data_IF_457654932226
#
_entry.id   IF_457654932226
#
_cell.length_a   1.000
_cell.length_b   1.000
_cell.length_c   1.000
_cell.angle_alpha   90.00
_cell.angle_beta   90.00
_cell.angle_gamma   90.00
#
_symmetry.space_group_name_H-M   'P 1'
#
loop_
_entity.id
_entity.type
_entity.pdbx_description
1 polymer ?
#
# COMPACT_ATOMS: atom_id res chain seq x y z
N UNK A 1 8.90 -14.59 -76.14
CA UNK A 1 9.87 -15.98 -76.51
C UNK A 1 10.11 -16.86 -74.60
N UNK A 2 9.36 -17.63 -74.51
CA UNK A 2 9.46 -19.18 -73.82
C UNK A 2 9.59 -18.55 -71.91
N UNK A 3 8.68 -18.53 -71.45
CA UNK A 3 7.82 -20.18 -70.84
C UNK A 3 8.72 -21.34 -70.91
N UNK A 4 8.79 -21.90 -69.90
CA UNK A 4 9.24 -23.11 -69.37
C UNK A 4 9.03 -23.30 -67.63
N UNK A 5 7.84 -23.40 -67.22
CA UNK A 5 7.62 -24.61 -66.14
C UNK A 5 8.21 -25.53 -66.03
N UNK A 6 8.70 -26.04 -65.02
CA UNK A 6 9.40 -27.56 -64.68
C UNK A 6 8.74 -27.68 -63.18
N UNK A 7 8.04 -28.60 -63.24
CA UNK A 7 7.65 -29.33 -62.05
C UNK A 7 8.24 -30.37 -61.62
N UNK A 8 8.96 -30.94 -60.86
CA UNK A 8 9.00 -32.32 -60.37
C UNK A 8 9.13 -32.54 -58.88
N UNK A 9 8.15 -33.06 -58.57
CA UNK A 9 7.97 -33.76 -57.02
C UNK A 9 9.32 -35.20 -56.92
N UNK A 10 9.73 -34.96 -55.45
CA UNK A 10 9.78 -35.80 -54.60
C UNK A 10 10.46 -35.57 -53.23
N UNK A 11 9.79 -36.42 -52.11
CA UNK A 11 10.30 -36.46 -50.84
C UNK A 11 11.40 -36.94 -50.99
N UNK A 12 12.06 -36.53 -49.51
CA UNK A 12 13.48 -37.65 -49.58
C UNK A 12 12.59 -38.61 -48.47
N UNK A 13 12.82 -39.73 -48.73
CA UNK A 13 12.40 -41.25 -47.53
C UNK A 13 13.44 -41.16 -46.40
N UNK A 14 12.49 -41.63 -45.44
CA UNK A 14 13.90 -41.51 -43.94
C UNK A 14 14.53 -42.52 -44.03
N UNK A 15 15.89 -42.37 -44.03
CA UNK A 15 16.53 -43.49 -43.47
C UNK A 15 16.85 -43.51 -41.98
N UNK A 16 15.84 -45.09 -41.67
CA UNK A 16 15.94 -45.63 -40.58
C UNK A 16 17.83 -46.31 -40.43
N UNK A 17 18.46 -45.62 -39.29
CA UNK A 17 19.91 -46.28 -38.80
C UNK A 17 19.46 -46.96 -36.94
N UNK A 18 19.71 -47.71 -36.88
CA UNK A 18 19.55 -48.73 -35.66
C UNK A 18 20.89 -48.94 -35.15
N UNK A 19 21.22 -47.92 -34.34
CA UNK A 19 22.51 -48.65 -33.31
C UNK A 19 22.15 -49.79 -32.35
N UNK A 20 23.49 -50.77 -32.75
CA UNK A 20 23.17 -52.00 -31.81
C UNK A 20 23.49 -52.44 -30.54
N UNK A 21 22.81 -53.50 -29.95
CA UNK A 21 22.68 -53.82 -28.36
C UNK A 21 24.16 -53.54 -27.37
N UNK A 22 24.34 -52.80 -26.83
CA UNK A 22 24.62 -52.88 -25.35
C UNK A 22 24.77 -53.72 -24.23
N UNK A 23 25.68 -54.64 -23.82
CA UNK A 23 25.56 -56.01 -22.99
C UNK A 23 24.45 -55.96 -21.81
N UNK A 24 24.52 -57.31 -21.52
CA UNK A 24 23.41 -57.55 -20.35
C UNK A 24 24.55 -57.63 -19.29
N UNK A 25 23.80 -56.93 -17.97
CA UNK A 25 24.44 -56.98 -16.79
C UNK A 25 24.36 -58.88 -16.04
N UNK A 26 25.26 -59.13 -15.31
CA UNK A 26 25.42 -60.81 -14.60
C UNK A 26 24.51 -61.27 -13.74
N UNK A 27 23.59 -62.20 -13.30
CA UNK A 27 22.83 -62.15 -12.24
C UNK A 27 23.13 -62.72 -11.52
N UNK A 28 21.92 -61.94 -10.49
CA UNK A 28 22.55 -62.21 -8.75
C UNK A 28 23.02 -63.44 -8.13
N UNK A 29 23.52 -63.20 -7.26
CA UNK A 29 23.90 -64.69 -6.56
C UNK A 29 22.88 -65.24 -5.31
N UNK A 30 22.61 -66.70 -5.37
CA UNK A 30 21.82 -67.41 -4.92
C UNK A 30 22.20 -67.06 -3.41
N UNK A 31 20.90 -67.12 -2.42
CA UNK A 31 21.11 -67.45 -1.19
C UNK A 31 21.28 -68.53 -0.64
N UNK A 32 21.78 -68.95 -0.17
CA UNK A 32 21.27 -70.84 1.02
C UNK A 32 21.77 -70.39 2.13
N UNK A 33 21.14 -71.25 3.08
CA UNK A 33 20.82 -70.37 4.60
C UNK A 33 21.40 -71.50 5.59
N UNK A 34 22.01 -70.60 6.76
CA UNK A 34 22.41 -71.29 7.78
C UNK A 34 22.93 -70.03 9.13
N UNK A 35 23.73 -69.88 9.36
CA UNK A 35 22.86 -70.16 11.31
C UNK A 35 22.88 -69.62 12.13
N UNK A 36 21.74 -69.59 13.49
CA UNK A 36 21.88 -68.63 14.31
C UNK A 36 22.31 -68.76 15.21
N UNK A 37 23.69 -67.29 15.71
CA UNK A 37 24.23 -67.77 17.28
C UNK A 37 23.99 -65.82 17.38
N UNK A 38 23.63 -66.24 18.80
CA UNK A 38 23.07 -64.08 19.29
C UNK A 38 24.45 -64.31 20.47
N UNK A 39 25.63 -63.31 19.58
CA UNK A 39 26.40 -62.62 20.15
C UNK A 39 26.17 -61.15 20.97
N UNK A 40 26.60 -60.57 22.15
CA UNK A 40 25.60 -59.93 22.89
C UNK A 40 25.86 -58.42 22.44
N UNK A 41 24.88 -57.57 22.51
CA UNK A 41 24.99 -56.32 22.22
C UNK A 41 25.53 -55.49 22.74
N UNK A 42 26.29 -54.59 22.13
CA UNK A 42 26.72 -53.12 22.21
C UNK A 42 25.79 -52.34 22.47
N UNK A 43 25.64 -50.82 23.44
CA UNK A 43 24.56 -50.29 22.57
C UNK A 43 24.71 -49.21 21.84
N UNK A 44 24.02 -48.88 20.93
CA UNK A 44 23.81 -48.27 20.02
C UNK A 44 23.51 -46.24 20.66
N UNK A 45 24.09 -45.59 19.72
CA UNK A 45 23.88 -44.40 20.37
C UNK A 45 22.35 -43.67 20.19
N UNK A 46 22.46 -43.68 21.25
CA UNK A 46 20.47 -42.77 21.51
C UNK A 46 21.00 -41.46 20.67
N UNK A 47 19.76 -41.28 19.57
CA UNK A 47 19.18 -40.96 18.43
C UNK A 47 18.04 -39.67 19.30
N UNK A 48 18.68 -38.93 19.51
CA UNK A 48 17.79 -37.07 20.02
C UNK A 48 16.48 -37.32 19.93
N UNK A 49 15.53 -37.08 20.38
CA UNK A 49 14.14 -37.07 19.63
C UNK A 49 13.99 -36.18 18.68
N UNK A 50 13.54 -36.95 17.21
CA UNK A 50 13.64 -35.64 15.99
C UNK A 50 12.75 -34.58 16.38
N UNK A 51 13.08 -33.66 16.05
CA UNK A 51 12.39 -32.33 15.89
C UNK A 51 11.25 -32.41 15.03
N UNK A 52 10.16 -32.62 15.74
CA UNK A 52 8.85 -32.68 15.28
C UNK A 52 9.04 -31.72 13.51
N UNK A 53 8.13 -31.71 12.73
CA UNK A 53 8.25 -30.58 11.07
C UNK A 53 7.61 -29.84 11.80
N UNK A 54 7.97 -28.43 11.71
CA UNK A 54 7.62 -27.57 11.86
C UNK A 54 6.21 -27.18 11.11
N UNK A 55 4.84 -27.09 11.25
CA UNK A 55 3.77 -26.99 10.92
C UNK A 55 3.91 -25.68 9.48
N UNK A 56 3.65 -26.15 8.49
CA UNK A 56 3.05 -25.00 7.79
C UNK A 56 3.26 -23.61 8.47
N UNK A 57 4.61 -22.68 8.30
CA UNK A 57 3.98 -21.50 8.55
C UNK A 57 3.23 -20.88 7.91
N UNK A 58 1.96 -20.41 8.69
CA UNK A 58 1.00 -19.68 8.05
C UNK A 58 1.67 -18.59 7.63
N UNK A 59 2.20 -17.98 6.14
CA UNK A 59 2.16 -17.13 5.73
C UNK A 59 1.17 -16.14 6.09
N UNK A 60 1.41 -14.81 7.05
CA UNK A 60 0.34 -14.33 6.81
C UNK A 60 0.23 -13.37 5.57
N UNK A 61 -0.54 -13.68 4.36
CA UNK A 61 -0.81 -13.22 3.36
C UNK A 61 -1.18 -11.92 3.40
N UNK A 62 -0.49 -10.48 3.80
CA UNK A 62 -0.99 -9.34 3.70
C UNK A 62 -1.98 -9.41 2.73
N UNK A 63 -3.47 -8.88 2.39
CA UNK A 63 -4.03 -8.58 1.85
C UNK A 63 -4.34 -6.97 1.48
N UNK A 64 -4.05 -6.39 0.08
CA UNK A 64 -4.00 -5.15 -0.39
C UNK A 64 -5.46 -5.03 -1.04
N UNK A 65 -6.00 -3.73 -1.00
CA UNK A 65 -6.64 -2.76 -2.10
C UNK A 65 -5.85 -1.83 -2.85
N UNK A 66 -6.81 -1.16 -4.19
CA UNK A 66 -6.58 -0.55 -4.86
C UNK A 66 -6.93 0.80 -4.31
N UNK A 67 -5.38 1.78 -4.21
CA UNK A 67 -5.90 3.00 -3.80
C UNK A 67 -4.87 4.40 -4.72
N UNK A 68 -5.47 5.68 -4.43
CA UNK A 68 -4.79 6.87 -4.85
C UNK A 68 -5.37 6.73 -6.98
N UNK A 69 -6.34 5.64 -7.28
CA UNK A 69 -6.77 5.48 -8.38
C UNK A 69 -8.42 6.54 -8.72
N UNK A 70 -8.43 7.68 -9.34
CA UNK A 70 -9.49 8.54 -9.48
C UNK A 70 -10.78 7.40 -9.48
N UNK A 71 -12.14 7.46 -9.57
CA UNK A 71 -12.91 6.73 -9.76
C UNK A 71 -13.23 6.44 -10.97
N UNK A 72 -12.98 7.65 -11.69
CA UNK A 72 -13.01 7.44 -13.36
C UNK A 72 -11.98 6.65 -13.96
N UNK A 73 -10.82 5.68 -13.39
CA UNK A 73 -9.54 5.45 -13.69
C UNK A 73 -9.54 3.82 -13.09
N UNK A 74 -8.26 3.18 -14.11
CA UNK A 74 -8.02 1.68 -13.32
C UNK A 74 -6.63 1.61 -13.04
N UNK A 75 -6.33 0.74 -12.16
CA UNK A 75 -5.09 0.30 -11.99
C UNK A 75 -4.82 -1.02 -12.83
N UNK A 76 -3.68 -0.39 -14.03
CA UNK A 76 -3.65 -1.40 -15.02
C UNK A 76 -2.82 -2.78 -14.08
N UNK A 77 -2.97 -3.90 -14.68
CA UNK A 77 -2.30 -4.91 -14.22
C UNK A 77 -1.49 -5.39 -15.42
N UNK A 78 -0.12 -5.33 -15.56
CA UNK A 78 0.78 -5.54 -16.58
C UNK A 78 1.88 -7.25 -16.60
N UNK A 79 2.09 -7.58 -17.92
CA UNK A 79 2.97 -8.72 -18.02
C UNK A 79 4.44 -8.76 -16.70
N UNK A 80 4.55 -7.47 -16.90
CA UNK A 80 6.13 -7.55 -16.37
C UNK A 80 6.53 -6.27 -15.44
N UNK A 81 7.30 -5.88 -14.58
CA UNK A 81 7.40 -4.30 -13.79
C UNK A 81 7.77 -3.72 -15.08
N UNK A 82 6.82 -2.34 -15.02
CA UNK A 82 7.06 -1.05 -15.68
C UNK A 82 6.10 -1.04 -16.62
N UNK A 83 6.02 0.06 -17.05
CA UNK A 83 5.19 0.64 -17.75
C UNK A 83 4.79 0.05 -19.46
N UNK A 84 6.20 -0.69 -19.75
CA UNK A 84 6.16 -0.64 -21.43
C UNK A 84 5.88 -2.00 -21.66
N UNK A 85 5.37 -3.20 -20.45
CA UNK A 85 4.46 -4.11 -20.52
C UNK A 85 3.07 -4.39 -21.08
N UNK A 86 2.72 -5.20 -21.88
CA UNK A 86 1.52 -5.02 -21.85
C UNK A 86 0.45 -5.39 -21.03
N UNK A 87 -1.02 -4.64 -20.70
CA UNK A 87 -1.72 -5.00 -19.98
C UNK A 87 -2.29 -6.52 -20.33
N UNK A 88 -2.42 -7.02 -19.01
CA UNK A 88 -2.68 -8.33 -18.53
C UNK A 88 -4.09 -8.29 -17.99
N UNK A 89 -4.86 -6.96 -17.44
CA UNK A 89 -5.60 -7.15 -16.67
C UNK A 89 -6.16 -5.61 -16.21
N UNK A 90 -7.02 -5.33 -15.41
CA UNK A 90 -7.65 -3.70 -15.24
C UNK A 90 -8.04 -4.55 -13.18
N UNK A 91 -8.18 -3.70 -12.72
CA UNK A 91 -8.24 -3.34 -11.17
C UNK A 91 -9.26 -2.29 -11.08
N UNK A 92 -10.51 -2.18 -10.53
CA UNK A 92 -11.11 -1.01 -10.14
C UNK A 92 -10.93 -0.51 -9.40
N UNK A 93 -11.04 1.19 -9.27
CA UNK A 93 -11.22 2.01 -7.86
C UNK A 93 -11.54 1.02 -6.74
N UNK A 94 -10.65 0.96 -5.61
CA UNK A 94 -11.30 0.26 -4.05
C UNK A 94 -11.03 -0.90 -4.31
N UNK A 95 -10.74 -2.09 -5.23
CA UNK A 95 -10.46 -3.34 -5.37
C UNK A 95 -9.81 -3.95 -4.90
N UNK A 96 -10.54 -5.43 -4.07
CA UNK A 96 -9.98 -5.53 -2.47
C UNK A 96 -9.40 -7.10 -2.67
N UNK A 97 -8.57 -7.69 -1.85
CA UNK A 97 -8.32 -9.12 -1.91
C UNK A 97 -6.93 -9.21 -3.10
N UNK A 98 -6.18 -8.17 -3.13
CA UNK A 98 -5.43 -8.76 -3.96
C UNK A 98 -3.85 -9.30 -2.52
N UNK A 99 -3.04 -10.33 -3.49
CA UNK A 99 -1.69 -10.52 -2.90
C UNK A 99 -0.61 -10.17 -3.42
N UNK A 100 0.16 -9.44 -2.80
CA UNK A 100 1.97 -9.33 -3.37
C UNK A 100 2.04 -10.97 -3.11
N UNK A 101 2.77 -11.36 -4.44
CA UNK A 101 3.22 -12.83 -4.31
C UNK A 101 4.93 -12.93 -4.63
N UNK A 102 6.09 -12.02 -4.53
CA UNK A 102 7.00 -12.06 -4.38
C UNK A 102 7.55 -10.56 -4.16
N UNK A 103 8.89 -10.39 -4.22
CA UNK A 103 9.99 -9.29 -4.44
C UNK A 103 9.71 -8.09 -5.60
N UNK A 104 9.54 -7.05 -4.96
CA UNK A 104 8.85 -5.68 -6.39
C UNK A 104 10.17 -5.58 -6.93
N UNK A 105 10.56 -4.88 -7.56
CA UNK A 105 11.28 -4.45 -9.03
C UNK A 105 11.68 -3.11 -8.82
N UNK A 106 12.49 -2.24 -8.68
CA UNK A 106 12.32 -0.79 -9.28
C UNK A 106 12.94 -0.83 -10.75
N UNK A 107 12.37 -0.17 -10.53
CA UNK A 107 12.16 0.40 -12.56
C UNK A 107 11.44 1.90 -12.66
N UNK A 108 12.07 2.81 -13.24
CA UNK A 108 12.49 4.16 -13.34
C UNK A 108 11.92 5.03 -11.73
N UNK A 109 12.02 4.58 -11.15
CA UNK A 109 12.37 5.22 -9.64
C UNK A 109 11.09 4.38 -9.18
N UNK A 110 10.25 3.84 -9.60
CA UNK A 110 8.92 3.27 -9.28
C UNK A 110 9.14 1.86 -8.22
N UNK A 111 8.62 0.75 -7.35
CA UNK A 111 8.23 -0.16 -7.45
C UNK A 111 7.55 -0.83 -7.52
N UNK A 112 7.43 -2.05 -8.37
CA UNK A 112 6.72 -2.42 -9.52
C UNK A 112 6.39 -3.65 -8.64
N UNK A 113 5.62 -4.56 -8.13
CA UNK A 113 5.11 -5.67 -7.07
C UNK A 113 4.71 -6.80 -8.10
N UNK A 114 4.42 -8.07 -7.60
CA UNK A 114 3.94 -9.22 -8.69
C UNK A 114 2.67 -9.10 -7.84
N UNK A 115 1.54 -8.99 -8.27
CA UNK A 115 0.19 -9.61 -7.53
C UNK A 115 -0.59 -10.55 -8.25
N UNK A 116 -1.68 -11.00 -7.40
CA UNK A 116 -2.28 -12.26 -7.79
C UNK A 116 -3.52 -11.98 -7.22
N UNK A 117 -4.47 -11.89 -7.48
CA UNK A 117 -6.11 -12.30 -7.43
C UNK A 117 -6.69 -13.50 -7.57
N UNK A 118 -7.69 -13.61 -7.48
CA UNK A 118 -8.45 -14.80 -7.62
C UNK A 118 -8.71 -14.86 -9.46
N UNK A 119 -8.72 -13.87 -10.09
CA UNK A 119 -8.97 -14.06 -11.17
C UNK A 119 -7.65 -13.80 -12.12
N UNK A 120 -6.54 -12.91 -11.39
CA UNK A 120 -5.68 -11.99 -12.40
C UNK A 120 -4.40 -12.22 -12.04
N UNK A 121 -3.32 -12.43 -12.68
CA UNK A 121 -1.96 -12.59 -11.93
C UNK A 121 -0.98 -11.17 -13.28
N UNK A 122 -0.28 -10.40 -12.14
CA UNK A 122 0.83 -10.12 -12.80
C UNK A 122 1.35 -8.88 -12.47
N UNK A 123 1.86 -7.44 -12.74
CA UNK A 123 2.62 -6.90 -12.04
C UNK A 123 2.02 -5.73 -11.80
N UNK A 124 1.96 -4.77 -10.72
CA UNK A 124 1.23 -3.37 -10.62
C UNK A 124 2.33 -2.45 -9.90
N UNK A 125 2.26 -1.03 -10.52
CA UNK A 125 3.09 0.06 -9.43
C UNK A 125 2.50 -0.13 -8.16
N UNK A 126 3.27 -0.44 -7.58
CA UNK A 126 2.80 -0.43 -5.83
C UNK A 126 2.22 1.25 -5.41
N UNK A 127 2.53 1.87 -5.59
CA UNK A 127 1.89 3.15 -5.68
C UNK A 127 0.36 3.04 -5.35
N UNK A 128 0.19 2.81 -6.55
CA UNK A 128 -1.02 2.20 -5.97
C UNK A 128 -2.52 0.92 -5.31
N UNK A 129 -1.64 0.33 -4.08
CA UNK A 129 -2.01 -0.36 -3.50
C UNK A 129 -1.58 0.14 -2.26
N UNK A 130 -2.83 -0.28 -1.24
CA UNK A 130 -2.35 0.03 0.43
C UNK A 130 -2.97 -1.12 0.81
N UNK A 131 -2.42 -1.73 2.21
CA UNK A 131 -3.20 -2.84 2.97
C UNK A 131 -4.56 -2.44 3.05
N UNK A 132 -5.69 -3.58 2.86
CA UNK A 132 -6.78 -3.52 3.77
C UNK A 132 -6.80 -4.22 4.54
N UNK A 133 -7.07 -2.90 5.55
CA UNK A 133 -7.04 -2.92 6.95
C UNK A 133 -7.93 -1.88 7.68
N UNK A 134 -9.34 -2.03 6.54
CA UNK A 134 -10.32 -0.75 7.12
C UNK A 134 -11.46 -1.13 8.44
N UNK A 135 -10.71 -0.92 9.56
CA UNK A 135 -11.15 -1.65 10.87
C UNK A 135 -11.14 -0.88 11.48
N UNK A 136 -11.94 -0.01 12.69
CA UNK A 136 -11.96 0.26 13.29
C UNK A 136 -11.14 0.68 14.42
N UNK A 137 -10.54 -0.76 14.96
CA UNK A 137 -10.08 -1.00 15.84
C UNK A 137 -8.29 -0.87 15.47
N UNK A 138 -8.13 -0.32 13.95
CA UNK A 138 -7.22 -0.01 13.76
C UNK A 138 -6.44 1.29 14.82
N UNK A 139 -7.34 2.14 15.15
CA UNK A 139 -6.42 3.44 15.34
C UNK A 139 -6.15 3.11 17.49
N UNK A 140 -6.69 1.85 17.55
CA UNK A 140 -6.13 1.27 18.87
C UNK A 140 -4.80 0.56 19.08
N UNK A 141 -3.96 0.26 17.97
CA UNK A 141 -2.96 -0.03 17.40
C UNK A 141 -1.73 0.64 17.69
N UNK A 142 -0.46 0.23 19.23
CA UNK A 142 0.43 1.02 19.67
C UNK A 142 1.13 1.98 18.41
N UNK A 143 1.14 1.54 17.18
CA UNK A 143 2.25 2.14 16.24
C UNK A 143 1.24 2.94 15.94
N UNK A 144 -0.15 3.31 15.37
CA UNK A 144 -1.12 4.44 15.17
C UNK A 144 -1.13 5.42 15.85
N UNK A 145 -1.12 5.15 17.47
CA UNK A 145 -0.74 5.81 18.70
C UNK A 145 -0.12 6.84 18.67
N UNK A 146 1.11 5.75 18.29
CA UNK A 146 2.49 6.61 18.21
C UNK A 146 2.93 7.50 16.87
N UNK A 147 2.29 7.04 15.70
CA UNK A 147 1.83 7.97 14.67
C UNK A 147 1.49 9.27 14.92
N UNK A 148 0.20 9.51 15.54
CA UNK A 148 -0.62 10.22 15.67
C UNK A 148 0.09 11.41 16.55
N UNK A 149 1.05 10.80 18.08
CA UNK A 149 1.55 11.42 18.56
C UNK A 149 2.87 12.34 17.96
N UNK A 150 3.57 11.93 17.24
CA UNK A 150 4.94 11.91 16.29
C UNK A 150 4.16 13.40 15.72
N UNK A 151 3.27 13.27 14.69
CA UNK A 151 2.28 14.42 13.85
C UNK A 151 2.27 15.60 15.06
N UNK A 152 1.25 15.22 16.13
CA UNK A 152 1.47 16.55 17.06
C UNK A 152 2.54 16.84 17.60
N UNK A 153 3.88 16.33 17.59
CA UNK A 153 4.72 17.01 18.07
C UNK A 153 5.82 17.57 16.71
N UNK A 154 5.86 17.24 15.75
CA UNK A 154 6.20 17.75 14.51
C UNK A 154 5.50 19.53 14.24
N UNK A 155 4.11 19.02 14.50
CA UNK A 155 3.25 20.36 13.98
C UNK A 155 3.34 21.34 15.40
N UNK A 156 3.68 20.80 16.54
CA UNK A 156 3.84 21.54 17.66
C UNK A 156 5.51 22.47 17.82
N UNK A 157 6.28 21.57 17.00
CA UNK A 157 7.80 22.20 17.23
C UNK A 157 8.10 22.76 15.86
N UNK A 158 7.15 22.83 14.79
CA UNK A 158 7.69 22.74 13.65
C UNK A 158 8.83 22.63 12.88
N UNK A 159 8.99 20.98 13.13
CA UNK A 159 10.18 20.28 12.89
C UNK A 159 9.90 19.65 11.18
N UNK A 160 10.31 20.05 9.92
CA UNK A 160 10.51 19.70 9.01
C UNK A 160 10.86 17.74 9.01
N UNK A 161 11.95 17.62 9.35
CA UNK A 161 12.22 16.89 9.15
C UNK A 161 11.42 15.40 9.93
N UNK A 162 10.67 15.28 11.52
CA UNK A 162 9.87 15.07 12.24
C UNK A 162 8.82 14.70 11.32
N UNK A 163 8.32 15.38 10.06
CA UNK A 163 7.00 15.83 9.87
C UNK A 163 7.26 14.88 8.49
N UNK A 164 8.27 15.06 7.49
CA UNK A 164 9.07 14.49 6.58
C UNK A 164 9.18 12.52 6.69
N UNK A 165 9.65 12.34 7.73
CA UNK A 165 9.77 10.97 8.20
C UNK A 165 8.50 9.91 8.36
N UNK A 166 6.65 10.84 8.73
CA UNK A 166 5.60 10.17 8.63
C UNK A 166 4.89 10.48 7.70
N UNK A 167 5.33 11.01 6.27
CA UNK A 167 4.98 10.66 4.95
C UNK A 167 5.78 10.14 4.31
N UNK A 168 4.90 9.36 3.30
CA UNK A 168 5.33 8.11 2.79
C UNK A 168 6.59 9.02 1.62
N UNK A 169 7.60 8.35 0.82
CA UNK A 169 8.74 9.21 0.01
C UNK A 169 7.93 9.21 -1.07
N UNK A 170 7.13 8.40 -1.88
CA UNK A 170 6.90 8.27 -3.11
C UNK A 170 5.60 8.60 -3.40
N UNK A 171 4.25 9.18 -2.16
CA UNK A 171 2.88 8.91 -2.08
C UNK A 171 2.97 10.76 -1.60
N UNK A 172 3.85 11.36 -0.97
CA UNK A 172 3.66 12.56 -0.18
C UNK A 172 1.96 12.35 0.36
N UNK A 173 1.68 13.81 0.67
CA UNK A 173 0.53 14.24 1.62
C UNK A 173 -0.39 15.25 0.80
N UNK A 174 -1.73 14.29 0.96
CA UNK A 174 -2.59 15.38 0.33
C UNK A 174 -3.35 16.28 1.14
N UNK A 175 -3.36 17.62 1.05
CA UNK A 175 -4.41 18.62 1.84
C UNK A 175 -5.01 19.24 1.07
N UNK A 176 -6.39 19.23 2.65
CA UNK A 176 -7.37 20.17 1.96
C UNK A 176 -7.42 21.36 2.74
N UNK A 177 -7.97 22.36 2.86
CA UNK A 177 -8.11 23.35 2.96
C UNK A 177 -9.66 23.59 3.99
N UNK A 178 -10.36 22.83 3.16
CA UNK A 178 -11.74 22.39 3.85
C UNK A 178 -11.78 21.37 2.91
N UNK A 179 -12.95 20.29 3.22
CA UNK A 179 -13.44 19.19 2.58
C UNK A 179 -13.44 19.30 0.91
N UNK A 180 -14.31 20.38 0.49
CA UNK A 180 -14.57 20.32 -0.93
C UNK A 180 -13.49 21.24 -1.52
N UNK A 181 -12.52 21.87 -1.14
CA UNK A 181 -11.21 22.32 -1.83
C UNK A 181 -10.68 21.75 -2.61
N UNK A 182 -10.13 22.50 -3.88
CA UNK A 182 -9.55 21.56 -4.34
C UNK A 182 -7.90 21.08 -3.58
N UNK A 183 -7.24 19.65 -4.03
CA UNK A 183 -6.43 19.09 -2.99
C UNK A 183 -5.41 20.05 -3.63
N UNK A 184 -4.26 19.93 -2.47
CA UNK A 184 -2.94 20.22 -2.61
C UNK A 184 -2.30 19.02 -1.97
N UNK A 185 -1.28 18.47 -3.14
CA UNK A 185 -0.93 17.34 -2.82
C UNK A 185 0.70 17.71 -2.90
N UNK A 186 1.60 17.46 -1.84
CA UNK A 186 2.67 18.18 -1.10
C UNK A 186 3.45 16.65 -1.26
N UNK A 187 4.66 16.93 -2.24
CA UNK A 187 5.53 15.82 -2.40
C UNK A 187 6.69 15.83 -1.09
N UNK A 188 7.02 14.52 -1.44
CA UNK A 188 8.58 14.38 0.30
C UNK A 188 9.25 15.31 0.07
N UNK A 189 9.69 15.63 -1.14
CA UNK A 189 11.03 16.56 -1.44
C UNK A 189 10.13 18.25 -0.92
N UNK A 190 8.87 18.61 -0.87
CA UNK A 190 8.26 20.02 -0.56
C UNK A 190 8.45 20.24 0.99
N UNK A 191 7.87 18.77 1.76
CA UNK A 191 7.87 18.60 2.86
C UNK A 191 8.96 18.47 3.94
N UNK A 192 10.40 18.54 3.40
CA UNK A 192 11.50 18.61 4.15
C UNK A 192 11.77 19.89 4.52
N UNK A 193 10.91 21.14 3.57
CA UNK A 193 11.02 22.14 4.20
C UNK A 193 9.70 23.02 4.65
N UNK A 194 8.76 22.37 4.56
CA UNK A 194 7.30 23.10 4.63
C UNK A 194 6.99 23.99 5.77
N UNK A 195 7.40 24.28 6.88
CA UNK A 195 7.23 25.06 7.84
C UNK A 195 8.21 26.59 7.52
N UNK A 196 9.33 26.12 6.67
CA UNK A 196 10.03 27.30 6.63
C UNK A 196 10.54 27.71 4.86
N UNK A 197 9.68 26.93 3.63
CA UNK A 197 9.25 27.18 2.53
C UNK A 197 8.39 28.30 2.79
N UNK A 198 8.40 29.16 1.49
CA UNK A 198 7.96 30.43 1.10
C UNK A 198 7.16 30.29 -0.10
N UNK A 199 6.48 28.92 -1.03
CA UNK A 199 5.79 28.99 -1.66
C UNK A 199 4.87 29.34 -1.45
N UNK A 200 3.94 29.83 -2.33
CA UNK A 200 2.97 30.28 -2.10
C UNK A 200 1.82 29.28 -2.89
N UNK A 201 0.61 28.36 -2.16
CA UNK A 201 -0.40 27.46 -2.97
C UNK A 201 -1.68 27.78 -2.95
N UNK A 202 -2.48 27.84 -3.66
CA UNK A 202 -3.82 28.19 -3.47
C UNK A 202 -5.28 26.77 -2.79
N UNK A 203 -5.02 27.47 -1.67
CA UNK A 203 -5.41 26.29 -0.82
C UNK A 203 -7.07 25.94 -0.78
N UNK A 204 -7.58 26.90 -1.66
CA UNK A 204 -8.98 27.33 -1.43
C UNK A 204 -10.11 28.36 -1.81
N UNK A 205 -10.81 28.66 -0.88
CA UNK A 205 -11.81 29.43 -0.61
C UNK A 205 -12.42 29.71 0.42
N UNK A 206 -12.50 30.34 1.64
CA UNK A 206 -13.13 31.01 2.86
C UNK A 206 -14.59 30.87 2.52
N UNK A 207 -15.37 30.14 3.31
CA UNK A 207 -16.58 30.18 3.37
C UNK A 207 -16.88 31.71 3.71
N UNK A 208 -18.44 31.84 3.25
CA UNK A 208 -19.20 33.02 3.37
C UNK A 208 -18.46 34.59 2.79
N UNK A 209 -17.10 34.90 2.78
CA UNK A 209 -16.42 35.66 2.09
C UNK A 209 -16.36 35.24 0.42
N UNK A 210 -16.04 34.17 0.41
CA UNK A 210 -15.34 33.95 -0.97
C UNK A 210 -13.76 34.65 -1.55
N UNK A 211 -13.52 34.85 -0.53
CA UNK A 211 -11.52 35.25 -0.67
C UNK A 211 -10.93 33.86 -0.93
N UNK A 212 -10.12 34.34 -1.74
CA UNK A 212 -9.26 33.09 -2.00
C UNK A 212 -8.25 32.94 -1.06
N UNK A 213 -7.91 31.66 -0.52
CA UNK A 213 -6.82 31.33 0.61
C UNK A 213 -5.71 30.96 -0.47
N UNK A 214 -4.44 32.04 -0.55
CA UNK A 214 -3.79 32.01 -1.19
C UNK A 214 -2.35 32.47 0.32
N UNK A 215 -1.37 31.79 0.00
CA UNK A 215 -0.28 31.25 0.83
C UNK A 215 0.45 30.30 1.17
N UNK A 216 1.52 30.84 2.04
CA UNK A 216 2.42 29.47 2.73
C UNK A 216 1.90 28.75 3.01
N UNK A 217 2.27 27.03 3.81
CA UNK A 217 1.85 26.48 4.10
C UNK A 217 1.45 26.92 5.70
N UNK A 218 2.99 27.33 6.27
CA UNK A 218 2.94 27.78 7.50
C UNK A 218 1.76 29.28 7.89
N UNK A 219 1.83 30.33 6.57
CA UNK A 219 0.50 31.14 6.90
C UNK A 219 -1.18 30.62 6.70
N UNK A 220 -1.06 29.56 6.28
CA UNK A 220 -2.62 28.65 5.76
C UNK A 220 -2.72 28.20 6.99
N UNK A 221 -2.12 26.77 6.43
CA UNK A 221 -2.62 25.58 7.03
C UNK A 221 -2.32 25.44 8.73
N UNK A 222 -1.07 25.71 8.87
CA UNK A 222 -0.13 25.42 10.30
C UNK A 222 -0.89 26.30 11.35
N UNK A 223 -1.58 27.09 11.24
CA UNK A 223 -2.54 28.29 12.35
C UNK A 223 -3.50 27.16 12.42
N UNK A 224 -4.25 26.68 11.63
CA UNK A 224 -5.53 25.40 11.93
C UNK A 224 -4.94 24.36 12.41
N UNK A 225 -4.15 23.72 11.79
CA UNK A 225 -4.07 22.56 12.45
C UNK A 225 -3.51 22.75 13.65
N UNK A 226 -2.46 23.79 13.97
CA UNK A 226 -2.10 24.31 15.88
C UNK A 226 -3.53 24.52 16.53
N UNK A 227 -4.56 24.80 15.90
CA UNK A 227 -5.77 25.60 16.65
C UNK A 227 -6.33 24.40 16.89
N UNK A 228 -7.12 23.76 15.90
CA UNK A 228 -8.05 22.88 15.80
C UNK A 228 -7.55 21.10 15.90
N UNK A 229 -6.34 21.04 15.80
CA UNK A 229 -5.67 19.71 15.33
C UNK A 229 -4.89 19.16 17.03
N UNK A 230 -4.32 20.33 17.08
CA UNK A 230 -3.66 20.30 18.77
C UNK A 230 -4.09 20.47 20.06
N UNK A 231 -5.23 21.59 19.51
CA UNK A 231 -6.63 22.01 20.35
C UNK A 231 -7.74 20.91 20.18
N UNK A 232 -7.57 19.45 19.85
CA UNK A 232 -8.76 18.57 20.04
C UNK A 232 -8.61 17.64 21.12
N UNK A 233 -10.12 17.80 21.82
CA UNK A 233 -10.41 17.03 23.11
C UNK A 233 -11.18 15.56 22.67
N UNK A 234 -11.42 15.79 21.46
CA UNK A 234 -12.47 14.36 21.03
C UNK A 234 -11.64 13.60 20.01
N UNK A 235 -11.90 12.51 20.13
CA UNK A 235 -11.41 11.60 18.92
C UNK A 235 -12.47 10.38 18.23
N UNK A 236 -12.19 10.13 17.11
CA UNK A 236 -13.34 8.79 16.83
C UNK A 236 -11.64 7.95 15.71
N UNK A 237 -12.37 6.77 14.99
CA UNK A 237 -11.52 6.00 14.38
C UNK A 237 -12.39 5.97 13.33
N UNK A 238 -12.68 5.98 11.97
CA UNK A 238 -12.83 5.97 10.57
C UNK A 238 -14.48 6.86 10.85
N UNK A 239 -14.59 7.44 11.73
CA UNK A 239 -15.85 8.27 11.68
C UNK A 239 -15.58 9.91 11.98
N UNK A 240 -16.16 10.60 11.18
CA UNK A 240 -16.15 12.31 11.33
C UNK A 240 -16.85 13.07 12.63
N UNK A 241 -15.74 13.20 13.59
CA UNK A 241 -16.37 14.18 14.02
C UNK A 241 -16.62 15.51 13.70
N UNK A 242 -18.21 16.04 13.91
CA UNK A 242 -18.59 17.66 13.42
C UNK A 242 -18.99 18.38 14.99
N UNK A 243 -19.32 19.73 13.96
CA UNK A 243 -19.93 20.51 14.79
C UNK A 243 -20.95 21.18 14.28
N UNK A 244 -21.85 21.71 14.45
CA UNK A 244 -23.49 21.44 14.03
C UNK A 244 -22.81 22.20 12.27
N UNK A 245 -23.68 22.23 11.37
CA UNK A 245 -23.06 23.03 10.59
C UNK A 245 -24.67 22.81 9.01
N UNK A 246 -24.64 24.07 8.35
CA UNK A 246 -25.76 23.82 7.40
C UNK A 246 -25.56 22.80 6.10
N UNK A 247 -24.06 22.55 6.28
CA UNK A 247 -23.57 21.44 4.72
C UNK A 247 -23.99 19.68 5.12
N UNK A 248 -23.26 18.84 4.52
CA UNK A 248 -23.01 17.63 4.28
C UNK A 248 -21.84 18.03 4.57
N UNK A 249 -21.31 16.58 5.95
CA UNK A 249 -19.77 16.34 6.20
C UNK A 249 -19.50 15.25 5.30
N UNK A 250 -18.75 14.95 4.72
CA UNK A 250 -17.88 14.01 3.62
C UNK A 250 -16.67 14.14 4.01
N UNK A 251 -15.61 12.96 3.43
CA UNK A 251 -14.78 12.55 3.09
C UNK A 251 -14.70 12.72 1.68
N UNK A 252 -13.39 13.59 0.99
CA UNK A 252 -13.36 13.86 -0.51
C UNK A 252 -13.13 12.34 -0.91
N UNK A 253 -13.76 12.34 -2.14
CA UNK A 253 -13.54 11.34 -3.15
C UNK A 253 -12.35 10.63 -3.13
N UNK A 254 -12.52 9.21 -3.13
CA UNK A 254 -11.13 8.53 -3.16
C UNK A 254 -10.44 8.72 -1.95
N UNK A 255 -10.64 8.93 -0.40
CA UNK A 255 -10.11 9.10 0.63
C UNK A 255 -10.87 7.54 1.88
N UNK A 256 -11.85 7.46 1.53
CA UNK A 256 -12.99 6.01 1.81
C UNK A 256 -11.90 4.69 2.03
N UNK A 257 -11.42 4.95 1.04
CA UNK A 257 -10.40 3.47 1.34
C UNK A 257 -9.56 3.41 2.31
N UNK A 258 -9.02 4.70 3.17
CA UNK A 258 -8.08 4.76 4.04
C UNK A 258 -8.95 4.34 5.34
N UNK A 259 -8.16 4.22 6.23
CA UNK A 259 -8.06 4.44 7.74
C UNK A 259 -7.89 5.77 7.95
N UNK A 260 -8.57 6.61 8.89
CA UNK A 260 -8.64 7.89 9.73
C UNK A 260 -8.85 8.20 10.83
N UNK A 261 -8.63 9.21 11.29
CA UNK A 261 -8.45 9.54 12.82
C UNK A 261 -9.22 11.16 12.99
N UNK A 262 -10.53 11.07 13.54
CA UNK A 262 -10.78 12.54 13.77
C UNK A 262 -10.30 13.23 14.84
N UNK A 263 -9.88 14.45 14.70
CA UNK A 263 -9.55 15.45 16.17
C UNK A 263 -10.10 16.53 15.85
N UNK A 264 -11.23 16.50 16.81
CA UNK A 264 -12.36 17.50 17.21
C UNK A 264 -12.18 17.75 18.29
N UNK A 265 -11.94 19.44 18.10
CA UNK A 265 -11.99 20.59 18.49
C UNK A 265 -13.55 21.56 18.79
N UNK A 266 -13.79 20.82 20.22
CA UNK A 266 -15.27 21.61 20.19
C UNK A 266 -15.15 23.26 20.12
N UNK A 267 -16.58 23.72 20.15
CA UNK A 267 -16.48 25.51 20.48
C UNK A 267 -15.79 25.50 22.21
N UNK A 268 -15.08 26.69 22.25
CA UNK A 268 -15.07 26.90 23.53
C UNK A 268 -15.84 27.19 24.59
N UNK A 269 -16.11 26.63 25.54
CA UNK A 269 -17.66 27.20 26.63
C UNK A 269 -17.63 28.76 26.88
N UNK A 270 -18.62 29.17 26.55
CA UNK A 270 -19.28 30.54 26.16
C UNK A 270 -19.02 31.00 25.34
N UNK A 271 -18.37 30.16 24.25
CA UNK A 271 -17.67 31.31 23.07
C UNK A 271 -19.15 30.26 21.40
N UNK A 272 -18.54 31.12 20.38
CA UNK A 272 -19.70 30.72 19.03
C UNK A 272 -19.74 29.67 19.18
N UNK A 273 -20.77 28.68 18.92
CA UNK A 273 -21.15 27.64 19.15
C UNK A 273 -20.52 27.02 17.47
N UNK A 274 -20.46 28.30 16.35
CA UNK A 274 -20.16 28.03 15.03
C UNK A 274 -18.29 27.50 15.15
N UNK A 275 -17.51 28.10 16.89
CA UNK A 275 -15.57 28.43 16.12
C UNK A 275 -15.78 26.85 16.66
N UNK A 276 -16.01 26.32 16.05
CA UNK A 276 -15.62 24.49 16.54
C UNK A 276 -14.99 23.95 14.96
N UNK A 277 -13.70 23.30 15.36
CA UNK A 277 -12.83 23.03 14.27
C UNK A 277 -12.34 21.00 14.24
N UNK A 278 -12.67 20.33 13.15
CA UNK A 278 -11.85 18.99 13.05
C UNK A 278 -11.10 19.26 11.84
N UNK A 279 -10.64 18.06 12.49
CA UNK A 279 -9.11 17.21 10.87
C UNK A 279 -9.87 15.47 11.15
N UNK A 280 -9.54 15.40 9.74
CA UNK A 280 -9.70 13.98 9.78
C UNK A 280 -8.07 13.66 9.20
N UNK A 281 -7.00 13.22 9.83
CA UNK A 281 -5.74 12.50 9.25
C UNK A 281 -5.63 11.12 9.16
N UNK A 282 -5.82 11.31 7.69
CA UNK A 282 -5.54 9.71 7.04
C UNK A 282 -4.79 8.92 7.27
N UNK A 283 -4.39 7.91 7.38
CA UNK A 283 -3.18 6.91 7.55
C UNK A 283 -3.38 5.52 7.04
N UNK A 284 -1.90 5.08 6.20
CA UNK A 284 -1.77 3.75 6.22
C UNK A 284 -0.56 3.15 6.61
N UNK A 285 -0.77 2.22 6.43
CA UNK A 285 0.37 0.41 6.65
C UNK A 285 1.31 0.37 5.20
N UNK A 286 2.35 0.23 5.04
CA UNK A 286 3.36 0.31 4.11
C UNK A 286 4.31 -0.61 4.60
N UNK A 287 4.43 -2.21 4.03
CA UNK A 287 5.90 -2.45 4.51
C UNK A 287 6.24 -2.55 5.46
N UNK A 288 5.43 -2.70 6.36
CA UNK A 288 5.68 -2.33 8.15
C UNK A 288 5.94 -1.03 8.44
N UNK A 289 5.64 -0.08 7.42
CA UNK A 289 5.78 1.25 7.90
C UNK A 289 4.35 2.00 8.00
N UNK A 290 4.09 2.97 9.21
CA UNK A 290 2.98 3.71 9.01
C UNK A 290 3.80 5.08 8.61
N UNK A 291 2.45 5.60 8.04
CA UNK A 291 2.73 7.10 7.04
C UNK A 291 0.90 7.88 7.14
N UNK A 292 1.09 9.35 7.44
CA UNK A 292 0.24 9.73 7.37
C UNK A 292 -0.23 10.29 5.57
N UNK A 293 -1.24 10.16 5.20
CA UNK A 293 -1.81 10.28 3.59
C UNK A 293 -2.29 11.68 3.43
N UNK A 294 -3.10 11.74 4.44
CA UNK A 294 -3.87 13.03 4.11
C UNK A 294 -4.25 14.11 5.18
N UNK A 295 -4.58 15.04 4.94
CA UNK A 295 -5.26 15.96 5.87
C UNK A 295 -6.44 16.56 5.27
N UNK A 296 -7.36 16.56 5.95
CA UNK A 296 -8.75 17.01 5.80
C UNK A 296 -9.30 18.06 6.66
N UNK A 297 -9.53 19.28 6.84
CA UNK A 297 -10.45 20.26 7.58
C UNK A 297 -11.69 20.22 7.34
N UNK A 298 -12.20 20.55 8.23
CA UNK A 298 -13.50 21.25 8.68
C UNK A 298 -13.90 21.94 9.72
N UNK A 299 -15.09 22.71 9.25
CA UNK A 299 -15.22 23.69 10.21
C UNK A 299 -16.64 24.18 9.99
N UNK A 300 -17.15 25.24 10.66
CA UNK A 300 -18.53 25.60 10.59
C UNK A 300 -18.56 26.31 9.28
N UNK A 301 -19.78 26.11 8.11
CA UNK A 301 -20.00 26.63 6.66
C UNK A 301 -21.34 27.49 6.90
N UNK A 302 -21.54 28.44 5.75
CA UNK A 302 -22.91 28.77 6.14
C UNK A 302 -24.20 28.43 5.01
#
# INVERSE_FOLDING_TARGET
>A
TVVTEVDVTAAPEAVSTEPAPRPTDPPPPTIAPADITPEPVDPTPTSEPGATPAGPTVEIVDIYRVAFVDENDVLNVRAGAGVDFDVVGELQPDATGISITGQGEVVEGSVWVPIATGRISGWVNSLFLTRDMKNDAVCDAAAVQQLMAELELALSEKDNNALANLIHPERGIHVHYNWWSDEVWLRHEEVDSLFTDNTDYTWGVQDGSGLEQIGTFSEIMLPMLQKDLLGASEYACNELLNGGTAGLVVLPAGFEQYNFRSFYRPFPEGGVEMDWGSWAVGFEEWDGNWYITYLVHYQWEI
#
